data_IF_669754375039
#
_entry.id   IF_669754375039
#
_cell.length_a   1.000
_cell.length_b   1.000
_cell.length_c   1.000
_cell.angle_alpha   90.00
_cell.angle_beta   90.00
_cell.angle_gamma   90.00
#
_symmetry.space_group_name_H-M   'P 1'
#
loop_
_entity.id
_entity.type
_entity.pdbx_description
1 polymer ?
#
# COMPACT_ATOMS: atom_id res chain seq x y z
N UNK A 1 2.69 -9.65 22.42
CA UNK A 1 1.26 -9.19 21.54
C UNK A 1 1.10 -8.25 21.41
N UNK A 2 0.54 -8.11 20.02
CA UNK A 2 0.14 -6.66 18.34
C UNK A 2 -0.19 -5.68 19.52
N UNK A 3 0.89 -4.85 19.61
CA UNK A 3 0.29 -3.23 20.63
C UNK A 3 0.38 -1.92 18.89
N UNK A 4 -0.21 -1.07 19.29
CA UNK A 4 -0.18 0.10 18.72
C UNK A 4 1.03 0.13 17.74
N UNK A 5 1.76 0.47 18.71
CA UNK A 5 3.23 0.77 18.96
C UNK A 5 3.97 0.29 17.65
N UNK A 6 3.39 -1.59 17.42
CA UNK A 6 3.72 -2.49 16.57
C UNK A 6 3.17 -1.98 15.53
N UNK A 7 1.81 -1.58 15.15
CA UNK A 7 1.79 -1.21 13.62
C UNK A 7 1.91 -0.34 13.18
N UNK A 8 2.41 0.64 13.84
CA UNK A 8 2.81 2.27 13.53
C UNK A 8 3.87 1.68 13.04
N UNK A 9 4.63 1.21 13.61
CA UNK A 9 6.24 1.03 13.15
C UNK A 9 6.28 0.02 12.14
N UNK A 10 5.64 -1.15 11.78
CA UNK A 10 5.64 -1.44 10.66
C UNK A 10 4.87 -0.48 9.64
N UNK A 11 3.68 -0.13 10.07
CA UNK A 11 3.12 0.38 8.71
C UNK A 11 4.59 1.92 8.10
N UNK A 12 4.51 2.92 9.30
CA UNK A 12 5.81 3.63 8.78
C UNK A 12 6.96 3.32 7.79
N UNK A 13 7.10 1.75 8.26
CA UNK A 13 7.87 0.78 6.96
C UNK A 13 7.91 0.98 5.75
N UNK A 14 6.68 0.15 6.00
CA UNK A 14 6.13 -0.43 4.92
C UNK A 14 4.88 0.97 3.84
N UNK A 15 4.39 1.65 4.24
CA UNK A 15 3.85 2.97 3.85
C UNK A 15 5.16 3.71 2.81
N UNK A 16 6.15 4.26 3.36
CA UNK A 16 7.35 4.50 2.51
C UNK A 16 7.95 3.72 1.79
N UNK A 17 8.24 2.77 1.58
CA UNK A 17 8.33 1.97 1.09
C UNK A 17 7.73 1.94 -0.77
N UNK A 18 5.83 1.61 -0.19
CA UNK A 18 5.13 1.85 -0.94
C UNK A 18 5.20 3.11 -1.45
N UNK A 19 5.13 4.15 -0.97
CA UNK A 19 4.89 5.85 -1.24
C UNK A 19 6.78 5.91 -2.05
N UNK A 20 7.35 6.00 -1.97
CA UNK A 20 8.65 5.35 -2.90
C UNK A 20 8.09 4.84 -4.54
N UNK A 21 7.62 3.71 -4.71
CA UNK A 21 7.12 3.22 -5.83
C UNK A 21 5.99 3.67 -6.45
N UNK A 22 5.61 4.96 -5.95
CA UNK A 22 4.06 5.49 -6.31
C UNK A 22 4.66 6.60 -7.09
N UNK A 23 6.07 7.13 -6.03
CA UNK A 23 6.56 8.21 -7.06
C UNK A 23 7.36 8.08 -8.14
N UNK A 24 7.88 7.15 -8.62
CA UNK A 24 8.34 6.22 -9.53
C UNK A 24 7.42 5.90 -10.93
N UNK A 25 5.92 6.34 -10.74
CA UNK A 25 4.80 6.22 -11.84
C UNK A 25 4.81 7.06 -12.63
N UNK A 26 4.62 7.28 -13.80
CA UNK A 26 4.12 7.81 -14.49
C UNK A 26 2.04 7.91 -15.26
N UNK A 27 2.12 9.23 -15.88
CA UNK A 27 0.80 8.72 -16.46
C UNK A 27 0.75 7.76 -17.66
N UNK A 28 1.68 7.51 -18.54
CA UNK A 28 2.41 6.65 -19.32
C UNK A 28 2.33 5.36 -19.42
N UNK A 29 2.51 5.24 -17.95
CA UNK A 29 2.73 4.02 -17.20
C UNK A 29 1.36 3.57 -16.34
N UNK A 30 0.54 4.17 -16.14
CA UNK A 30 -0.12 3.41 -15.92
C UNK A 30 -1.31 2.79 -16.68
N UNK A 31 -1.57 2.95 -17.82
CA UNK A 31 -2.72 1.59 -18.75
C UNK A 31 -1.55 0.48 -18.48
N UNK A 32 -0.46 0.15 -18.22
CA UNK A 32 0.23 -1.27 -18.18
C UNK A 32 -0.47 -2.29 -17.47
N UNK A 33 -0.69 -3.23 -18.46
CA UNK A 33 -1.55 -4.36 -17.83
C UNK A 33 -0.56 -5.96 -18.18
N UNK A 34 -1.05 -6.64 -17.33
CA UNK A 34 -0.07 -8.42 -17.49
C UNK A 34 -1.07 -8.29 -19.26
N UNK A 35 -2.21 -8.72 -19.18
CA UNK A 35 -3.30 -9.18 -20.16
C UNK A 35 -4.41 -8.29 -20.03
N UNK A 36 -5.63 -8.12 -21.48
CA UNK A 36 -6.73 -7.70 -21.35
C UNK A 36 -7.45 -8.02 -20.53
N UNK A 37 -7.71 -9.30 -19.42
CA UNK A 37 -8.32 -9.58 -18.47
C UNK A 37 -7.90 -8.98 -17.06
N UNK A 38 -6.94 -8.17 -17.04
CA UNK A 38 -6.28 -7.64 -15.70
C UNK A 38 -6.23 -6.60 -15.54
N UNK A 39 -6.17 -5.73 -13.93
CA UNK A 39 -5.97 -4.51 -13.90
C UNK A 39 -5.29 -4.55 -14.25
N UNK A 40 -4.90 -2.95 -14.99
CA UNK A 40 -3.36 -2.20 -15.22
C UNK A 40 -3.40 -1.73 -13.99
N UNK A 41 -1.73 -1.14 -14.19
CA UNK A 41 -0.73 -0.37 -12.98
C UNK A 41 -1.67 0.33 -12.21
N UNK A 42 -2.09 1.46 -13.05
CA UNK A 42 -2.84 2.34 -12.76
C UNK A 42 -4.03 2.32 -11.81
N UNK A 43 -4.91 0.80 -11.98
CA UNK A 43 -5.98 0.74 -10.92
C UNK A 43 -5.37 -0.40 -9.92
N UNK A 44 -4.32 -0.89 -10.29
CA UNK A 44 -3.72 -1.57 -8.93
C UNK A 44 -3.20 -0.35 -7.82
N UNK A 45 -2.87 0.36 -8.44
CA UNK A 45 -2.23 1.70 -7.60
C UNK A 45 -3.29 2.30 -6.83
N UNK A 46 -4.04 2.91 -7.84
CA UNK A 46 -5.45 3.13 -6.72
C UNK A 46 -6.52 2.91 -5.70
N UNK A 47 -6.82 1.24 -6.63
CA UNK A 47 -6.81 0.28 -5.61
C UNK A 47 -6.00 0.34 -3.55
N UNK A 48 -4.69 -0.10 -3.59
CA UNK A 48 -4.02 0.35 -2.48
C UNK A 48 -4.15 1.44 -2.08
N UNK A 49 -4.71 2.69 -2.70
CA UNK A 49 -4.74 4.00 -1.95
C UNK A 49 -5.87 4.35 -1.41
N UNK A 50 -7.43 3.74 -2.23
CA UNK A 50 -8.31 3.03 -1.50
C UNK A 50 -8.91 2.10 -0.21
N UNK A 51 -7.73 1.18 -0.40
CA UNK A 51 -8.02 0.66 0.55
C UNK A 51 -7.58 0.97 2.03
N UNK A 52 -7.02 1.74 1.80
CA UNK A 52 -6.75 1.99 3.49
C UNK A 52 -7.71 2.47 4.15
N UNK A 53 -8.47 3.56 3.39
CA UNK A 53 -9.79 4.18 3.91
C UNK A 53 -10.47 3.28 4.26
N UNK A 54 -11.01 2.24 3.10
CA UNK A 54 -11.99 1.24 3.00
C UNK A 54 -11.98 0.23 4.28
N UNK A 55 -10.41 -0.17 4.41
CA UNK A 55 -10.22 -1.50 5.10
C UNK A 55 -10.42 -0.63 7.01
N UNK A 56 -9.92 0.07 6.72
CA UNK A 56 -9.78 1.09 8.24
C UNK A 56 -11.20 1.55 8.76
N UNK A 57 -12.21 1.63 7.87
CA UNK A 57 -13.54 2.01 7.97
C UNK A 57 -14.10 1.47 9.31
N UNK A 58 -13.76 -0.72 8.26
CA UNK A 58 -14.04 -1.87 9.36
C UNK A 58 -14.02 -1.80 10.72
N UNK A 59 -12.61 -1.51 11.32
CA UNK A 59 -12.32 -0.96 12.46
C UNK A 59 -13.08 0.16 13.70
N UNK A 60 -14.05 0.96 12.76
CA UNK A 60 -14.43 2.12 13.12
C UNK A 60 -13.73 3.78 12.85
N UNK A 61 -12.23 3.42 12.29
CA UNK A 61 -11.39 4.54 12.14
C UNK A 61 -12.18 5.44 11.38
N UNK A 62 -12.16 6.96 11.51
CA UNK A 62 -12.90 7.67 10.94
C UNK A 62 -12.06 8.97 10.26
N UNK A 63 -11.60 8.99 8.92
CA UNK A 63 -10.43 9.75 8.96
C UNK A 63 -11.10 10.25 7.25
N UNK A 64 -10.72 11.21 6.76
CA UNK A 64 -10.31 11.84 5.27
C UNK A 64 -9.55 11.12 4.53
N UNK A 65 -10.18 9.96 3.86
CA UNK A 65 -9.20 9.13 2.79
C UNK A 65 -10.31 8.41 1.44
N UNK A 66 -9.59 8.38 0.46
CA UNK A 66 -10.46 8.04 -1.08
C UNK A 66 -11.21 6.51 -0.29
N UNK A 67 -12.44 6.30 -1.10
CA UNK A 67 -13.01 4.85 -0.65
C UNK A 67 -13.32 4.55 -2.10
N UNK A 68 -13.39 5.06 -3.15
CA UNK A 68 -14.30 4.91 -4.31
C UNK A 68 -13.13 4.29 -5.22
N UNK A 69 -12.88 3.29 -5.58
CA UNK A 69 -11.42 2.53 -6.77
C UNK A 69 -12.18 2.62 -8.05
N UNK A 70 -13.49 3.14 -8.37
CA UNK A 70 -13.78 3.96 -9.52
C UNK A 70 -14.53 4.99 -9.76
N UNK A 71 -14.01 5.97 -10.73
CA UNK A 71 -13.06 5.94 -12.02
C UNK A 71 -11.43 5.94 -11.29
N UNK A 72 -10.52 5.50 -12.00
CA UNK A 72 -9.24 5.59 -11.65
C UNK A 72 -8.52 6.90 -11.97
N UNK A 73 -7.93 7.66 -11.46
CA UNK A 73 -7.50 9.01 -11.86
C UNK A 73 -6.91 8.31 -12.92
N UNK A 74 -6.71 9.42 -13.90
CA UNK A 74 -5.55 9.79 -15.12
C UNK A 74 -4.14 10.28 -14.31
N UNK A 75 -3.70 10.70 -13.28
CA UNK A 75 -2.72 11.23 -13.19
C UNK A 75 -1.99 10.65 -11.73
N UNK A 76 -0.89 10.19 -12.41
CA UNK A 76 0.34 9.77 -11.41
C UNK A 76 0.39 9.96 -9.81
N UNK A 77 0.81 11.68 -10.42
CA UNK A 77 1.14 12.42 -9.30
C UNK A 77 -0.12 12.64 -8.08
N UNK A 78 -1.48 12.75 -8.30
CA UNK A 78 -2.58 12.81 -7.68
C UNK A 78 -2.91 11.12 -7.39
N UNK A 79 -2.26 10.34 -7.40
CA UNK A 79 -2.61 8.91 -6.57
C UNK A 79 -1.22 8.89 -5.93
N UNK A 80 -0.31 9.26 -6.32
CA UNK A 80 0.87 9.22 -4.92
C UNK A 80 0.81 10.59 -3.99
N UNK A 81 -0.02 11.38 -4.56
CA UNK A 81 -0.44 12.37 -3.20
C UNK A 81 -1.81 11.95 -2.23
N UNK A 82 -2.54 11.28 -3.07
CA UNK A 82 -3.68 10.72 -2.46
C UNK A 82 -3.28 9.54 -1.07
N UNK A 83 -2.20 8.61 -1.80
CA UNK A 83 -1.64 7.95 -0.74
C UNK A 83 -0.75 8.80 0.02
N UNK A 84 -0.29 9.42 0.24
CA UNK A 84 0.12 9.98 0.99
C UNK A 84 -0.09 10.94 2.04
N UNK A 85 -1.50 10.97 1.63
CA UNK A 85 -2.73 11.49 2.45
C UNK A 85 -3.44 10.81 3.26
N UNK A 86 -4.22 10.14 2.51
CA UNK A 86 -4.73 8.62 2.93
C UNK A 86 -3.62 7.69 4.33
N UNK A 87 -2.53 7.82 4.19
CA UNK A 87 -1.56 7.49 5.18
C UNK A 87 -1.40 8.20 6.32
N UNK A 88 -0.94 9.46 6.23
CA UNK A 88 -0.99 10.19 6.98
C UNK A 88 -2.02 10.59 8.17
N UNK A 89 -3.56 10.41 7.31
CA UNK A 89 -4.47 10.46 8.46
C UNK A 89 -5.04 9.19 8.61
N UNK A 90 -4.15 8.06 8.65
CA UNK A 90 -4.45 6.70 8.94
C UNK A 90 -3.65 6.47 10.36
N UNK A 91 -2.05 7.20 10.03
CA UNK A 91 -1.38 7.22 11.21
C UNK A 91 -2.24 8.35 12.27
N UNK A 92 -2.66 9.60 12.40
CA UNK A 92 -3.54 10.29 12.92
C UNK A 92 -4.30 9.54 13.65
N UNK A 93 -5.40 8.69 12.87
CA UNK A 93 -6.36 8.40 13.21
C UNK A 93 -6.23 7.20 14.33
N UNK A 94 -5.34 6.35 13.92
CA UNK A 94 -4.77 5.42 14.90
C UNK A 94 -4.53 5.55 15.98
N UNK A 95 -3.72 6.83 16.33
CA UNK A 95 -3.16 6.96 17.31
C UNK A 95 -4.24 7.76 18.29
N UNK A 96 -5.38 8.76 17.75
CA UNK A 96 -6.19 9.67 18.36
C UNK A 96 -7.32 8.52 19.00
N UNK A 97 -7.44 7.71 18.18
CA UNK A 97 -9.12 7.17 17.81
C UNK A 97 -9.28 5.53 18.86
N UNK A 98 -7.87 5.05 18.75
CA UNK A 98 -7.39 3.35 19.24
C UNK A 98 -6.73 3.75 20.22
N UNK A 99 -6.97 2.73 21.12
CA UNK A 99 -5.81 2.08 22.21
C UNK A 99 -5.40 0.89 22.34
N UNK A 100 -4.92 0.17 22.83
CA UNK A 100 -3.92 -1.05 22.53
C UNK A 100 -5.36 -2.28 23.10
N UNK A 101 -5.42 -2.14 23.66
CA UNK A 101 -7.27 -2.98 24.54
C UNK A 101 -8.51 -2.76 23.13
N UNK A 102 -8.26 -2.49 22.51
CA UNK A 102 -9.56 -2.40 21.27
C UNK A 102 -8.78 -3.31 20.50
N UNK A 103 -7.46 -3.46 20.07
CA UNK A 103 -7.05 -4.19 19.01
C UNK A 103 -7.53 -5.58 19.01
N UNK A 104 -7.79 -6.07 20.50
CA UNK A 104 -8.77 -7.68 20.55
C UNK A 104 -10.12 -7.52 20.91
N UNK A 105 -11.11 -6.46 20.18
CA UNK A 105 -11.80 -6.17 19.68
C UNK A 105 -12.46 -6.85 18.86
N UNK A 106 -13.38 -8.37 18.98
CA UNK A 106 -13.56 -9.26 17.58
C UNK A 106 -14.66 -7.89 16.70
N UNK A 107 -14.57 -8.27 15.53
CA UNK A 107 -15.45 -7.95 14.37
C UNK A 107 -16.19 -9.25 13.57
N UNK A 108 -17.30 -9.39 13.34
CA UNK A 108 -17.78 -10.01 11.59
C UNK A 108 -18.07 -9.22 10.92
N UNK A 109 -16.76 -10.23 9.74
CA UNK A 109 -16.77 -9.88 8.48
C UNK A 109 -16.66 -10.70 7.62
N UNK A 110 -17.76 -10.96 6.94
CA UNK A 110 -18.18 -11.57 6.24
C UNK A 110 -18.44 -13.16 6.85
N UNK A 111 -18.87 -13.22 7.93
CA UNK A 111 -19.08 -14.55 8.87
C UNK A 111 -17.75 -14.94 9.37
N UNK A 112 -16.89 -14.29 9.08
CA UNK A 112 -15.67 -14.56 9.83
C UNK A 112 -14.92 -13.87 11.26
N UNK A 113 -14.83 -14.17 12.31
CA UNK A 113 -14.55 -13.31 13.42
C UNK A 113 -12.85 -13.00 13.25
N UNK A 114 -12.59 -11.85 13.77
CA UNK A 114 -11.52 -11.23 13.29
C UNK A 114 -11.19 -9.82 13.98
N UNK A 115 -10.30 -9.67 14.97
CA UNK A 115 -9.49 -8.76 15.62
C UNK A 115 -9.63 -7.88 14.68
N UNK A 116 -9.85 -6.29 15.29
CA UNK A 116 -9.14 -5.23 14.79
C UNK A 116 -7.91 -4.95 14.78
N UNK A 117 -7.16 -5.38 15.41
CA UNK A 117 -5.75 -5.18 15.34
C UNK A 117 -5.34 -6.76 14.00
N UNK A 118 -5.75 -7.99 13.95
CA UNK A 118 -5.70 -8.75 12.76
C UNK A 118 -6.14 -7.67 11.46
N UNK A 119 -7.30 -7.08 11.46
CA UNK A 119 -7.28 -6.36 10.07
C UNK A 119 -6.24 -5.28 9.74
N UNK A 120 -5.45 -4.22 11.13
CA UNK A 120 -4.98 -3.68 10.64
C UNK A 120 -3.80 -4.40 10.27
N UNK A 121 -3.37 -5.79 10.80
CA UNK A 121 -2.01 -6.39 10.34
C UNK A 121 -2.50 -6.64 8.73
N UNK A 122 -3.42 -7.12 8.34
CA UNK A 122 -4.13 -7.70 6.99
C UNK A 122 -4.18 -6.25 5.91
N UNK A 123 -4.37 -4.94 6.81
CA UNK A 123 -4.12 -3.85 5.27
C UNK A 123 -2.66 -3.82 5.18
N UNK A 124 -1.57 -3.67 6.16
CA UNK A 124 -0.63 -4.27 5.51
C UNK A 124 0.12 -4.93 4.76
N UNK A 125 -0.55 -6.53 4.66
CA UNK A 125 -0.36 -7.55 3.75
C UNK A 125 -0.63 -7.00 2.71
N UNK A 126 -2.05 -6.51 2.70
CA UNK A 126 -2.89 -6.38 1.30
C UNK A 126 -2.24 -5.34 0.47
N UNK A 127 -1.67 -4.60 1.00
CA UNK A 127 -0.30 -3.55 0.16
C UNK A 127 0.66 -4.36 -0.34
N UNK A 128 1.49 -4.66 0.63
CA UNK A 128 2.52 -5.24 0.35
C UNK A 128 1.87 -6.67 -0.95
N UNK A 129 1.26 -7.21 -0.67
CA UNK A 129 0.65 -7.80 -2.00
C UNK A 129 0.61 -6.93 -3.36
N UNK A 130 -0.15 -5.94 -3.30
CA UNK A 130 -0.62 -4.98 -4.37
C UNK A 130 0.57 -4.40 -4.80
N UNK A 131 1.40 -4.44 -3.77
CA UNK A 131 2.68 -3.50 -4.20
C UNK A 131 3.77 -4.21 -4.75
N UNK A 132 3.51 -5.38 -4.44
CA UNK A 132 4.38 -6.84 -5.09
C UNK A 132 3.88 -6.82 -6.40
N UNK A 133 2.65 -6.78 -7.37
CA UNK A 133 2.15 -6.84 -8.40
C UNK A 133 2.22 -5.70 -8.99
N UNK A 134 2.38 -4.09 -8.45
CA UNK A 134 3.09 -3.09 -8.94
C UNK A 134 4.33 -3.05 -9.69
N UNK A 135 5.37 -4.24 -8.88
CA UNK A 135 6.49 -3.98 -9.39
C UNK A 135 6.90 -4.95 -10.44
N UNK A 136 6.22 -5.99 -10.98
CA UNK A 136 6.43 -6.49 -12.16
C UNK A 136 5.60 -5.47 -13.15
N UNK A 137 4.46 -4.76 -13.38
CA UNK A 137 4.12 -3.80 -14.47
C UNK A 137 5.02 -2.75 -14.41
N UNK A 138 5.79 -2.47 -13.46
CA UNK A 138 6.64 -1.35 -13.26
C UNK A 138 7.70 -1.61 -14.37
N UNK A 139 7.99 -2.62 -14.14
CA UNK A 139 9.42 -2.84 -14.95
C UNK A 139 8.63 -3.42 -16.51
N UNK A 140 7.45 -3.67 -16.97
CA UNK A 140 6.91 -3.97 -17.78
C UNK A 140 6.82 -2.66 -18.45
N UNK A 141 6.48 -1.74 -17.87
CA UNK A 141 6.54 -0.51 -18.39
C UNK A 141 7.37 0.20 -18.67
N UNK A 142 8.92 -0.38 -18.22
CA UNK A 142 10.27 -0.05 -18.63
C UNK A 142 10.94 1.50 -17.20
N UNK A 143 9.58 1.32 -16.23
CA UNK A 143 10.34 1.95 -14.87
C UNK A 143 11.50 1.60 -14.18
N UNK A 144 12.60 2.43 -13.65
CA UNK A 144 13.13 2.05 -12.57
C UNK A 144 12.32 1.68 -11.51
N UNK A 145 13.04 0.27 -10.42
CA UNK A 145 11.91 -0.27 -9.33
C UNK A 145 12.74 -0.17 -8.40
N UNK A 146 12.41 0.68 -7.02
CA UNK A 146 13.43 0.58 -5.87
C UNK A 146 13.44 -0.56 -5.14
N UNK A 147 14.08 -1.01 -4.80
CA UNK A 147 14.56 -1.83 -3.84
C UNK A 147 12.95 -1.47 -1.97
N UNK A 148 12.94 -3.45 -1.70
CA UNK A 148 12.17 -2.92 -0.54
C UNK A 148 12.48 -3.62 0.36
N UNK A 149 12.47 -4.71 0.39
CA UNK A 149 12.90 -5.49 1.03
C UNK A 149 14.87 -5.96 0.83
N UNK A 150 15.04 -5.71 0.20
CA UNK A 150 16.43 -5.66 -0.44
C UNK A 150 16.89 -4.92 -1.73
N UNK A 151 18.24 -4.47 -2.22
CA UNK A 151 18.61 -4.00 -2.79
C UNK A 151 17.67 -4.39 -4.49
N UNK A 152 17.68 -3.46 -5.55
CA UNK A 152 17.13 -3.61 -6.99
C UNK A 152 17.94 -3.98 -7.65
N UNK A 153 18.26 -4.56 -8.91
CA UNK A 153 19.42 -4.90 -9.82
C UNK A 153 20.02 -3.47 -10.02
N UNK A 154 19.50 -2.20 -9.67
CA UNK A 154 19.95 -1.40 -10.55
C UNK A 154 20.40 -0.17 -9.07
N UNK A 155 20.36 -0.75 -8.06
CA UNK A 155 20.76 -0.68 -6.53
C UNK A 155 22.07 -1.12 -6.49
N UNK A 156 22.04 -2.57 -6.45
CA UNK A 156 23.29 -3.48 -6.75
C UNK A 156 24.34 -2.99 -7.59
N UNK A 157 24.27 -2.24 -8.28
CA UNK A 157 25.33 -1.31 -9.45
C UNK A 157 25.81 -0.36 -8.74
N UNK A 158 24.38 0.84 -8.31
CA UNK A 158 25.05 1.91 -8.02
C UNK A 158 25.55 1.67 -6.19
N UNK A 159 25.67 0.95 -5.82
CA UNK A 159 26.40 0.42 -4.49
C UNK A 159 27.80 -0.53 -4.94
N UNK A 160 28.00 -0.48 -6.19
CA UNK A 160 29.57 -0.80 -6.35
C UNK A 160 29.50 -2.46 -6.46
N UNK A 161 28.63 -3.03 -6.11
CA UNK A 161 28.40 -4.28 -6.34
C UNK A 161 28.19 -5.36 -7.62
N UNK A 162 28.19 -6.32 -7.65
CA UNK A 162 27.77 -7.61 -8.75
C UNK A 162 26.40 -7.81 -8.10
N UNK A 163 25.48 -8.03 -8.97
CA UNK A 163 24.21 -8.15 -8.67
C UNK A 163 24.31 -9.83 -8.95
N UNK A 164 23.05 -10.27 -8.44
CA UNK A 164 22.68 -11.66 -8.50
C UNK A 164 22.63 -12.42 -9.93
N UNK A 165 23.28 -13.41 -10.09
CA UNK A 165 22.74 -13.91 -11.64
C UNK A 165 21.63 -14.05 -11.96
N UNK A 166 21.06 -13.82 -12.95
CA UNK A 166 19.89 -13.80 -13.33
C UNK A 166 19.01 -14.98 -15.04
#
# INVERSE_FOLDING_TARGET
MFQIVDFLKLWEFEAAATQKLLNQLTDESLPQEVTSQNWTLGRIAWHTVTAIGIISSRIGLSFDAPTNDYPVPSSSEFISNSYQQASDALVQAVKNQLADKNLREELDIYGQKITKGELLFFLIQHQIHHRGQMTILMRQAGLSVPGLYGPSKEEWAEMGMEAPEM
#
